data_IF_411915218338
#
_entry.id   IF_411915218338
#
_cell.length_a   1.000
_cell.length_b   1.000
_cell.length_c   1.000
_cell.angle_alpha   90.00
_cell.angle_beta   90.00
_cell.angle_gamma   90.00
#
_symmetry.space_group_name_H-M   'P 1'
#
loop_
_entity.id
_entity.type
_entity.pdbx_description
1 polymer ?
#
# COMPACT_ATOMS: atom_id res chain seq x y z
N UNK A 1 -40.82 0.41 5.37
CA UNK A 1 -40.66 -0.90 5.48
C UNK A 1 -40.64 -1.60 4.24
N UNK A 2 -40.77 -1.24 2.96
CA UNK A 2 -40.24 -1.39 1.52
C UNK A 2 -38.87 -1.36 0.92
N UNK A 3 -37.88 -0.94 1.63
CA UNK A 3 -36.66 -0.38 1.33
C UNK A 3 -35.68 -1.61 1.55
N UNK A 4 -35.95 -2.48 2.93
CA UNK A 4 -34.81 -3.49 3.40
C UNK A 4 -35.13 -4.92 2.35
N UNK A 5 -35.96 -5.44 1.58
CA UNK A 5 -36.23 -6.53 0.79
C UNK A 5 -35.58 -6.35 -0.85
N UNK A 6 -34.91 -5.64 -0.79
CA UNK A 6 -34.32 -5.25 -2.23
C UNK A 6 -33.03 -5.22 -2.13
N UNK A 7 -32.40 -5.19 -1.04
CA UNK A 7 -30.61 -5.25 -0.49
C UNK A 7 -30.19 -6.54 -0.23
N UNK A 8 -31.14 -7.39 0.13
CA UNK A 8 -31.15 -8.94 0.16
C UNK A 8 -31.49 -9.86 -0.55
N UNK A 9 -31.68 -9.36 -2.00
CA UNK A 9 -31.91 -10.16 -3.26
C UNK A 9 -31.31 -9.74 -3.49
N UNK A 10 -30.12 -8.82 -3.98
CA UNK A 10 -29.39 -8.56 -4.52
C UNK A 10 -28.15 -9.40 -4.40
N UNK A 11 -27.54 -9.47 -2.93
CA UNK A 11 -26.54 -10.35 -2.40
C UNK A 11 -26.31 -11.65 -3.05
N UNK A 12 -27.22 -12.21 -3.89
CA UNK A 12 -27.52 -13.75 -3.77
C UNK A 12 -26.78 -14.20 -5.33
N UNK A 13 -26.39 -13.36 -6.19
CA UNK A 13 -25.54 -12.57 -7.29
C UNK A 13 -24.07 -12.30 -7.09
N UNK A 14 -23.87 -11.94 -5.86
CA UNK A 14 -22.28 -11.46 -6.00
C UNK A 14 -21.23 -12.56 -5.43
N UNK A 15 -21.93 -13.37 -5.51
CA UNK A 15 -21.24 -15.30 -4.79
C UNK A 15 -20.00 -15.94 -6.00
N UNK A 16 -20.40 -15.17 -7.13
CA UNK A 16 -19.67 -15.91 -8.16
C UNK A 16 -18.53 -15.18 -9.37
N UNK A 17 -18.37 -14.20 -8.37
CA UNK A 17 -17.08 -13.42 -8.64
C UNK A 17 -15.42 -13.96 -8.61
N UNK A 18 -14.10 -13.81 -9.15
CA UNK A 18 -13.20 -14.93 -8.85
C UNK A 18 -12.38 -14.32 -7.56
N UNK A 19 -12.35 -15.09 -6.86
CA UNK A 19 -11.85 -15.15 -5.25
C UNK A 19 -10.69 -14.37 -4.63
N UNK A 20 -9.90 -13.50 -5.53
CA UNK A 20 -8.84 -12.81 -5.22
C UNK A 20 -8.92 -10.91 -5.08
N UNK A 21 -9.94 -10.60 -5.58
CA UNK A 21 -10.08 -8.95 -5.95
C UNK A 21 -10.26 -7.96 -4.18
N UNK A 22 -10.47 -9.06 -3.88
CA UNK A 22 -11.56 -8.47 -2.28
C UNK A 22 -10.60 -8.33 -1.53
N UNK A 23 -9.27 -8.89 -1.19
CA UNK A 23 -8.63 -9.37 0.07
C UNK A 23 -7.97 -7.81 1.07
N UNK A 24 -7.54 -7.05 -0.27
CA UNK A 24 -7.05 -5.52 0.67
C UNK A 24 -8.48 -4.66 0.49
N UNK A 25 -9.31 -4.27 -0.42
CA UNK A 25 -10.65 -3.23 -0.30
C UNK A 25 -11.63 -3.68 0.17
N UNK A 26 -11.76 -5.08 0.26
CA UNK A 26 -13.32 -5.81 0.99
C UNK A 26 -12.94 -6.13 1.89
N UNK A 27 -11.35 -6.45 2.57
CA UNK A 27 -10.84 -6.62 3.76
C UNK A 27 -10.84 -4.70 4.84
N UNK A 28 -11.06 -3.89 4.16
CA UNK A 28 -10.92 -2.73 4.71
C UNK A 28 -13.14 -2.47 4.57
N UNK A 29 -13.68 -2.96 3.29
CA UNK A 29 -14.89 -2.70 3.22
C UNK A 29 -16.11 -3.52 4.37
N UNK A 30 -15.47 -4.96 4.08
CA UNK A 30 -15.91 -5.73 5.69
C UNK A 30 -15.60 -5.02 6.65
N UNK A 31 -14.40 -4.66 7.23
CA UNK A 31 -14.66 -4.08 8.72
C UNK A 31 -15.20 -2.52 8.52
N UNK A 32 -15.79 -1.93 7.99
CA UNK A 32 -16.72 -1.19 7.80
C UNK A 32 -17.81 -1.90 7.84
N UNK A 33 -18.49 -3.00 6.72
CA UNK A 33 -19.76 -3.23 7.08
C UNK A 33 -20.32 -4.38 8.44
N UNK A 34 -18.89 -4.71 9.55
CA UNK A 34 -19.19 -5.39 10.37
C UNK A 34 -19.01 -4.37 11.59
N UNK A 35 -18.80 -3.18 11.26
CA UNK A 35 -18.79 -1.99 12.57
C UNK A 35 -19.53 -1.60 12.72
N UNK A 36 -20.62 -1.41 11.89
CA UNK A 36 -22.26 -0.68 11.68
C UNK A 36 -23.01 -1.20 11.90
N UNK A 37 -23.17 -2.77 12.85
CA UNK A 37 -24.19 -3.54 13.14
C UNK A 37 -23.96 -4.61 14.67
N UNK A 38 -23.33 -3.78 15.04
CA UNK A 38 -22.33 -4.76 16.15
C UNK A 38 -22.56 -3.08 17.58
N UNK A 39 -23.45 -2.27 17.67
CA UNK A 39 -23.80 -1.80 19.08
C UNK A 39 -23.60 -2.96 20.49
N UNK A 40 -22.32 -3.67 20.55
CA UNK A 40 -22.20 -4.14 21.81
C UNK A 40 -21.36 -3.82 22.59
N UNK A 41 -21.24 -3.50 23.51
CA UNK A 41 -20.38 -2.59 24.65
C UNK A 41 -18.93 -3.64 25.17
N UNK A 42 -17.70 -3.41 24.25
CA UNK A 42 -16.39 -3.97 24.82
C UNK A 42 -15.96 -2.91 25.07
N UNK A 43 -15.51 -3.36 26.63
CA UNK A 43 -14.19 -2.91 27.34
C UNK A 43 -12.95 -2.56 26.97
N UNK A 44 -11.84 -1.57 26.59
CA UNK A 44 -10.91 -1.66 26.13
C UNK A 44 -9.70 -2.52 27.19
N UNK A 45 -9.28 -3.19 26.26
CA UNK A 45 -7.50 -2.73 27.38
C UNK A 45 -6.85 -1.79 26.53
N UNK A 46 -6.57 -0.70 27.02
CA UNK A 46 -4.84 -0.14 27.02
C UNK A 46 -4.13 -0.96 26.43
N UNK A 47 -3.81 -1.18 25.74
CA UNK A 47 -2.49 -2.20 24.75
C UNK A 47 -1.56 -1.19 24.84
N UNK A 48 -0.71 0.04 25.65
CA UNK A 48 0.54 0.21 25.33
C UNK A 48 1.29 -0.49 24.10
N UNK A 49 1.92 -0.73 22.91
CA UNK A 49 2.35 -0.67 21.82
C UNK A 49 4.23 -0.78 22.70
N UNK A 50 4.29 -1.28 23.96
CA UNK A 50 5.43 -1.44 24.32
C UNK A 50 6.25 -1.74 23.21
N UNK A 51 7.76 -1.32 23.00
CA UNK A 51 8.85 -2.05 22.24
C UNK A 51 8.70 -3.11 23.02
N UNK A 52 8.84 -4.45 23.05
CA UNK A 52 8.73 -5.40 23.02
C UNK A 52 10.13 -6.17 22.62
N UNK A 53 10.95 -6.23 23.82
CA UNK A 53 12.17 -7.13 23.27
C UNK A 53 12.11 -7.70 22.25
N UNK A 54 12.71 -8.15 21.08
CA UNK A 54 13.06 -9.26 20.30
C UNK A 54 13.68 -10.61 21.09
N UNK A 55 12.67 -11.03 21.01
CA UNK A 55 13.10 -12.17 21.93
C UNK A 55 12.04 -13.27 21.15
N UNK A 56 12.10 -14.07 20.16
CA UNK A 56 11.54 -15.31 19.82
C UNK A 56 11.89 -15.29 18.36
N UNK A 57 12.83 -16.82 18.23
CA UNK A 57 13.48 -17.33 17.19
C UNK A 57 12.33 -17.54 16.12
N UNK A 58 12.10 -16.45 15.18
CA UNK A 58 11.09 -16.59 14.10
C UNK A 58 12.20 -16.21 12.83
N UNK A 59 12.35 -17.36 12.09
CA UNK A 59 13.36 -17.86 10.49
C UNK A 59 13.28 -16.42 9.89
N UNK A 60 14.25 -15.46 9.51
CA UNK A 60 13.95 -14.94 8.91
C UNK A 60 13.86 -15.91 7.41
N UNK A 61 13.13 -14.88 6.01
CA UNK A 61 13.32 -15.02 4.83
C UNK A 61 14.19 -15.29 4.46
N UNK A 62 14.56 -16.64 4.12
CA UNK A 62 16.21 -16.91 2.73
C UNK A 62 15.65 -16.47 1.75
N UNK A 63 17.17 -15.94 0.90
CA UNK A 63 16.92 -15.90 -0.49
C UNK A 63 17.35 -17.30 -0.97
N UNK A 64 16.51 -17.96 -1.77
CA UNK A 64 16.92 -19.15 -2.24
C UNK A 64 17.47 -18.83 -3.78
N UNK A 65 17.19 -18.18 -4.72
CA UNK A 65 17.69 -17.39 -5.94
C UNK A 65 17.07 -16.16 -6.01
N UNK A 66 18.42 -15.70 -6.65
CA UNK A 66 18.49 -14.28 -7.20
C UNK A 66 18.85 -14.66 -9.18
N UNK A 67 17.33 -14.93 -9.81
CA UNK A 67 18.14 -15.92 -11.14
C UNK A 67 17.34 -14.28 -11.87
N UNK A 68 18.94 -13.75 -12.48
CA UNK A 68 17.95 -12.67 -13.24
C UNK A 68 17.92 -13.33 -15.14
N UNK A 69 16.63 -13.52 -15.37
CA UNK A 69 15.82 -14.19 -16.35
C UNK A 69 15.97 -13.08 -17.37
N UNK A 70 17.25 -13.07 -18.47
CA UNK A 70 17.87 -12.23 -19.81
C UNK A 70 17.53 -11.08 -19.72
N UNK A 71 18.48 -10.47 -18.93
CA UNK A 71 18.79 -8.75 -18.66
C UNK A 71 20.68 -9.14 -18.99
N UNK A 72 21.01 -9.10 -20.22
CA UNK A 72 22.43 -9.36 -20.74
C UNK A 72 23.24 -8.48 -20.14
N UNK A 73 23.17 -7.30 -19.16
CA UNK A 73 24.30 -6.45 -18.67
C UNK A 73 23.79 -5.80 -17.44
N UNK A 74 22.65 -6.26 -16.59
CA UNK A 74 22.91 -5.71 -15.24
C UNK A 74 23.43 -6.54 -14.54
N UNK A 75 24.34 -6.50 -13.14
CA UNK A 75 24.57 -7.14 -12.24
C UNK A 75 23.80 -5.89 -11.08
N UNK A 76 23.22 -7.12 -10.50
CA UNK A 76 22.20 -6.30 -9.37
C UNK A 76 22.86 -5.92 -8.34
N UNK A 77 24.18 -6.46 -8.42
CA UNK A 77 25.67 -5.74 -7.16
C UNK A 77 25.72 -3.87 -7.54
N UNK A 78 25.33 -3.75 -8.91
CA UNK A 78 25.56 -2.55 -9.72
C UNK A 78 24.61 -1.62 -8.88
N UNK A 79 23.52 -2.19 -8.87
CA UNK A 79 22.41 -1.14 -8.02
C UNK A 79 22.66 -0.85 -6.71
N UNK A 80 22.29 0.49 -6.07
CA UNK A 80 22.35 0.74 -4.74
C UNK A 80 20.70 0.98 -4.11
N UNK A 81 20.98 0.95 -2.75
CA UNK A 81 19.76 1.00 -1.91
C UNK A 81 19.55 -0.52 -1.39
N UNK A 82 18.09 -0.44 -0.90
CA UNK A 82 17.57 -1.54 0.23
C UNK A 82 16.15 -1.54 -0.56
N UNK A 83 15.75 -2.67 -0.37
CA UNK A 83 14.81 -3.42 -0.77
C UNK A 83 13.87 -3.59 1.07
N UNK A 84 12.75 -2.95 1.05
CA UNK A 84 11.53 -3.15 2.15
C UNK A 84 10.72 -3.64 1.58
N UNK A 85 9.84 -4.74 2.28
CA UNK A 85 8.92 -5.33 2.10
C UNK A 85 8.17 -5.94 4.10
N UNK A 86 6.76 -6.05 3.33
CA UNK A 86 5.94 -7.12 3.96
C UNK A 86 5.80 -8.53 4.25
N UNK A 87 6.40 -9.58 4.93
CA UNK A 87 6.47 -10.56 5.20
C UNK A 87 5.42 -10.95 5.86
N UNK A 88 4.25 -12.14 5.30
CA UNK A 88 3.05 -12.51 5.87
C UNK A 88 3.26 -13.67 5.94
N UNK A 89 3.27 -14.11 7.32
CA UNK A 89 3.20 -15.82 7.80
C UNK A 89 1.57 -16.08 8.01
N UNK A 90 1.23 -17.19 8.39
CA UNK A 90 0.09 -17.60 9.21
C UNK A 90 -1.37 -17.10 8.19
N UNK A 91 -2.17 -17.68 9.70
CA UNK A 91 -3.36 -17.32 8.53
C UNK A 91 -4.97 -16.97 10.24
N UNK A 92 -5.78 -16.30 9.80
CA UNK A 92 -6.25 -15.95 10.67
C UNK A 92 -5.84 -15.38 11.75
N UNK A 93 -6.17 -16.12 13.57
CA UNK A 93 -5.73 -15.21 14.27
C UNK A 93 -4.17 -15.84 14.99
N UNK A 94 -3.71 -16.49 14.14
CA UNK A 94 -1.99 -17.24 13.91
C UNK A 94 -1.26 -16.42 12.83
N UNK A 95 -2.19 -15.53 12.18
CA UNK A 95 -1.17 -14.25 11.37
C UNK A 95 -0.05 -13.52 12.37
N UNK A 96 1.04 -13.31 11.29
CA UNK A 96 2.21 -12.27 11.55
C UNK A 96 2.79 -11.79 10.65
N UNK A 97 3.03 -10.29 10.98
CA UNK A 97 3.47 -9.75 9.75
C UNK A 97 5.10 -8.84 10.15
N UNK A 98 5.55 -9.12 9.07
CA UNK A 98 7.36 -8.62 9.50
C UNK A 98 7.55 -7.65 8.13
N UNK A 99 7.84 -6.56 8.77
CA UNK A 99 8.96 -5.73 7.76
C UNK A 99 10.25 -5.73 7.79
N UNK A 100 10.94 -6.42 6.38
CA UNK A 100 11.95 -7.01 6.42
C UNK A 100 12.81 -6.33 5.17
N UNK A 101 14.01 -5.66 5.70
CA UNK A 101 15.13 -4.75 4.91
C UNK A 101 15.91 -6.15 4.08
N UNK A 102 16.08 -5.73 2.58
CA UNK A 102 17.58 -6.46 2.40
C UNK A 102 17.99 -5.32 1.77
N UNK A 103 19.35 -6.29 1.03
CA UNK A 103 20.25 -5.17 0.10
C UNK A 103 19.25 -5.97 -1.35
N UNK A 104 19.65 -5.05 -2.56
CA UNK A 104 18.72 -5.20 -3.46
C UNK A 104 18.82 -6.80 -4.69
N UNK A 105 19.54 -7.47 -3.92
CA UNK A 105 19.56 -8.74 -4.53
C UNK A 105 19.18 -10.04 -3.80
N UNK A 106 18.63 -9.25 -2.00
CA UNK A 106 17.65 -9.97 -1.37
C UNK A 106 18.41 -10.69 -0.40
N UNK A 107 19.65 -10.11 -0.36
CA UNK A 107 20.84 -10.17 0.96
C UNK A 107 20.35 -9.72 2.19
N UNK A 108 21.05 -10.64 2.88
CA UNK A 108 21.62 -9.81 4.29
C UNK A 108 19.97 -9.00 5.05
N UNK A 109 19.08 -10.01 4.77
CA UNK A 109 17.71 -10.01 5.59
C UNK A 109 17.71 -9.36 7.03
N UNK A 110 17.19 -8.14 7.33
CA UNK A 110 17.15 -7.82 8.62
C UNK A 110 15.53 -7.24 8.92
N UNK A 111 14.94 -7.71 10.42
CA UNK A 111 13.93 -7.72 10.46
C UNK A 111 13.76 -5.74 11.12
N UNK A 112 12.90 -5.26 11.11
CA UNK A 112 12.73 -3.68 11.20
C UNK A 112 11.53 -3.79 12.08
N UNK A 113 10.77 -4.21 11.54
CA UNK A 113 9.05 -4.48 12.49
C UNK A 113 8.49 -5.43 12.36
N UNK A 114 7.96 -6.27 13.84
CA UNK A 114 7.35 -7.52 13.74
C UNK A 114 5.86 -7.18 14.58
N UNK A 115 5.20 -7.97 14.28
CA UNK A 115 3.70 -7.67 14.75
C UNK A 115 2.88 -8.92 14.69
N UNK A 116 2.27 -9.55 15.79
CA UNK A 116 1.00 -10.57 15.66
C UNK A 116 -0.10 -9.46 15.17
N UNK A 117 -0.20 -10.16 13.76
CA UNK A 117 -1.52 -9.40 13.24
C UNK A 117 -0.96 -8.89 11.88
N UNK A 118 -1.42 -7.87 10.71
CA UNK A 118 -1.20 -7.91 9.59
C UNK A 118 -0.68 -6.25 9.51
N UNK A 119 0.51 -6.03 8.18
CA UNK A 119 0.62 -4.82 8.10
C UNK A 119 -0.67 -4.63 6.52
N UNK A 120 -1.20 -3.24 6.15
CA UNK A 120 -1.92 -3.39 5.49
C UNK A 120 -1.40 -2.16 4.16
N UNK A 121 -0.87 -1.55 4.71
CA UNK A 121 0.22 -0.55 3.80
C UNK A 121 1.72 -0.19 3.55
N UNK A 122 2.45 0.37 3.29
CA UNK A 122 3.90 0.65 3.53
C UNK A 122 4.68 1.40 2.76
N UNK A 123 4.86 2.60 3.10
CA UNK A 123 5.18 3.59 1.85
C UNK A 123 6.82 4.46 2.78
N UNK A 124 7.74 4.97 2.05
CA UNK A 124 8.85 5.66 2.86
C UNK A 124 8.57 7.33 2.74
N UNK A 125 9.43 8.05 3.21
CA UNK A 125 9.72 9.36 3.36
C UNK A 125 10.91 8.98 1.72
N UNK A 126 10.78 10.33 1.84
CA UNK A 126 11.73 10.56 -0.06
C UNK A 126 12.94 10.27 0.58
N UNK A 127 13.53 10.50 1.15
CA UNK A 127 14.78 10.22 1.81
C UNK A 127 14.98 8.37 1.68
N UNK A 128 14.15 7.77 2.44
CA UNK A 128 13.74 6.48 2.56
C UNK A 128 13.98 6.29 4.23
N UNK A 129 14.33 7.04 4.80
CA UNK A 129 14.87 7.29 6.43
C UNK A 129 13.46 6.83 7.25
N UNK A 130 12.63 7.22 6.76
CA UNK A 130 11.66 6.88 7.63
C UNK A 130 10.31 5.75 6.74
N UNK A 131 9.87 4.89 7.30
CA UNK A 131 8.72 4.31 7.39
C UNK A 131 7.44 4.70 7.68
N UNK A 132 6.20 4.79 6.71
CA UNK A 132 5.05 4.91 7.36
C UNK A 132 3.96 3.70 6.84
N UNK A 133 3.09 3.15 7.63
CA UNK A 133 2.80 1.95 7.12
C UNK A 133 1.44 2.25 8.25
N UNK A 134 0.27 1.03 8.02
CA UNK A 134 -1.01 0.40 8.64
C UNK A 134 -0.61 -1.15 9.27
N UNK A 135 -0.55 -0.95 10.62
CA UNK A 135 -0.89 -1.90 11.27
C UNK A 135 -2.12 -2.18 12.04
N UNK A 136 -2.58 -3.56 12.05
CA UNK A 136 -3.42 -4.16 12.93
C UNK A 136 -2.71 -5.25 14.21
N UNK A 137 -2.95 -5.03 14.93
CA UNK A 137 -2.30 -6.39 16.02
C UNK A 137 -4.02 -6.99 16.69
N UNK A 138 -3.73 -8.13 16.27
CA UNK A 138 -4.75 -9.23 16.33
C UNK A 138 -6.44 -8.25 15.79
N UNK A 139 -6.77 -8.01 16.92
CA UNK A 139 -8.75 -7.87 16.70
C UNK A 139 -8.62 -5.97 17.17
N UNK A 140 -7.66 -5.74 17.16
CA UNK A 140 -7.40 -3.89 17.38
C UNK A 140 -7.74 -3.02 16.04
N UNK A 141 -8.27 -1.88 16.29
CA UNK A 141 -8.62 -0.87 15.23
C UNK A 141 -7.20 -0.79 14.28
N UNK A 142 -7.49 -0.78 13.06
CA UNK A 142 -6.14 -0.08 12.26
C UNK A 142 -5.15 1.02 12.89
N UNK A 143 -3.84 0.95 12.76
CA UNK A 143 -3.34 2.40 13.43
C UNK A 143 -1.94 2.78 12.40
N UNK A 144 -1.81 3.61 11.97
CA UNK A 144 -0.93 4.39 11.60
C UNK A 144 0.37 4.38 12.07
N UNK A 145 1.45 4.03 11.70
CA UNK A 145 3.11 4.03 12.51
C UNK A 145 3.88 4.81 11.79
N UNK A 146 5.02 5.37 12.16
CA UNK A 146 6.01 5.48 11.58
C UNK A 146 7.06 5.11 12.34
N UNK A 147 8.19 4.30 11.84
CA UNK A 147 9.06 3.67 11.61
C UNK A 147 10.53 5.02 11.16
N UNK A 148 11.52 5.20 12.39
CA UNK A 148 12.24 5.56 11.78
C UNK A 148 14.00 4.61 11.60
N UNK A 149 14.36 4.69 10.37
CA UNK A 149 15.02 3.31 10.23
C UNK A 149 16.40 3.05 10.75
N UNK A 150 17.00 4.54 10.87
CA UNK A 150 18.51 4.46 11.76
C UNK A 150 17.95 3.66 13.34
N UNK A 151 17.32 4.05 14.13
CA UNK A 151 16.86 3.66 15.53
C UNK A 151 16.08 2.82 15.44
N UNK A 152 15.05 2.15 14.57
CA UNK A 152 14.03 1.62 14.56
C UNK A 152 13.25 1.64 15.64
N UNK A 153 12.62 3.11 15.76
CA UNK A 153 11.70 4.17 16.80
C UNK A 153 10.44 4.01 16.24
N UNK A 154 9.51 3.11 16.88
CA UNK A 154 8.34 3.26 16.59
C UNK A 154 7.42 4.51 16.65
N UNK A 155 6.56 5.18 15.99
CA UNK A 155 5.53 6.26 16.37
C UNK A 155 4.35 5.68 15.90
N UNK A 156 3.36 5.89 17.17
CA UNK A 156 2.22 5.91 16.59
C UNK A 156 1.45 7.13 16.16
N UNK A 157 0.77 7.12 15.23
CA UNK A 157 0.20 8.17 14.97
C UNK A 157 -1.13 8.09 14.91
N UNK A 158 -1.52 8.92 16.03
CA UNK A 158 -2.93 8.93 16.29
C UNK A 158 -3.21 10.04 16.24
N UNK A 159 -4.65 10.11 15.06
CA UNK A 159 -4.91 11.56 14.55
C UNK A 159 -6.11 12.11 15.40
N UNK A 160 -6.74 11.58 15.95
CA UNK A 160 -7.48 11.46 17.16
C UNK A 160 -7.70 11.10 18.55
N UNK A 161 -6.95 11.72 19.46
CA UNK A 161 -7.14 11.32 21.21
C UNK A 161 -8.66 11.31 21.24
N UNK A 162 -9.10 10.16 21.82
CA UNK A 162 -9.90 9.52 22.46
C UNK A 162 -10.98 8.94 21.66
N UNK A 163 -10.69 8.80 20.81
CA UNK A 163 -12.03 8.03 19.50
C UNK A 163 -11.66 6.46 19.23
N UNK A 164 -12.39 5.73 18.75
CA UNK A 164 -12.15 4.78 18.24
C UNK A 164 -12.29 4.70 16.29
N UNK A 165 -10.97 5.24 16.00
CA UNK A 165 -11.11 5.33 14.74
C UNK A 165 -10.43 4.44 13.71
N UNK A 166 -10.65 3.76 12.73
CA UNK A 166 -9.82 3.16 11.63
C UNK A 166 -8.91 4.25 11.15
N UNK A 167 -7.45 4.03 11.10
CA UNK A 167 -6.37 4.52 10.12
C UNK A 167 -6.08 3.55 9.06
N UNK A 168 -6.60 4.33 7.59
CA UNK A 168 -6.34 2.90 6.82
C UNK A 168 -4.77 3.00 6.34
N UNK A 169 -4.41 4.40 5.87
CA UNK A 169 -3.48 4.62 5.26
C UNK A 169 -2.57 6.15 5.32
N UNK A 170 -1.16 6.09 5.50
CA UNK A 170 -0.65 7.47 5.54
C UNK A 170 0.45 7.61 4.40
N UNK A 171 1.04 8.48 4.28
CA UNK A 171 1.68 9.28 3.29
C UNK A 171 3.01 10.60 4.28
N UNK A 172 4.09 10.18 3.83
CA UNK A 172 4.48 11.49 4.31
C UNK A 172 4.87 12.83 3.37
N UNK A 173 5.16 13.45 3.48
CA UNK A 173 5.27 14.46 2.48
C UNK A 173 6.35 14.83 1.91
N UNK A 174 7.15 15.31 0.91
CA UNK A 174 8.25 15.37 0.44
C UNK A 174 9.20 16.22 1.16
N UNK A 175 8.91 17.13 1.70
CA UNK A 175 9.72 17.92 2.99
C UNK A 175 10.01 17.09 4.54
N UNK A 176 9.08 16.10 4.58
CA UNK A 176 8.61 15.06 5.46
C UNK A 176 8.15 16.16 6.76
N UNK A 177 7.49 17.42 6.52
CA UNK A 177 7.07 17.94 7.74
C UNK A 177 4.80 17.58 7.67
N UNK A 178 4.44 17.07 7.18
CA UNK A 178 3.46 16.98 6.88
C UNK A 178 3.32 15.60 6.43
N UNK A 179 2.13 15.14 7.06
CA UNK A 179 0.89 13.59 6.75
C UNK A 179 0.28 14.09 6.12
N UNK A 180 -0.34 12.78 5.12
CA UNK A 180 -1.57 12.83 4.55
C UNK A 180 -2.47 11.28 5.49
N UNK A 181 -3.17 11.65 5.84
CA UNK A 181 -4.02 10.31 6.47
C UNK A 181 -5.33 9.97 5.88
N UNK A 182 -5.38 8.81 5.90
CA UNK A 182 -7.34 8.20 5.16
C UNK A 182 -7.50 7.70 6.85
N UNK A 183 -8.87 8.13 6.84
CA UNK A 183 -8.99 8.00 8.71
C UNK A 183 -11.02 8.23 8.78
N UNK A 184 -11.31 7.26 9.42
CA UNK A 184 -12.90 6.78 9.55
C UNK A 184 -13.58 7.86 11.06
N UNK A 185 -13.02 9.00 11.46
CA UNK A 185 -13.37 9.76 12.35
C UNK A 185 -15.08 10.32 12.54
N UNK A 186 -15.20 10.35 11.22
CA UNK A 186 -16.64 11.52 10.37
C UNK A 186 -17.31 10.46 10.13
N UNK A 187 -17.19 9.02 9.79
CA UNK A 187 -18.02 8.36 9.79
C UNK A 187 -17.24 7.35 8.56
N UNK A 188 -17.43 7.73 7.00
CA UNK A 188 -16.81 7.18 6.01
C UNK A 188 -14.80 7.64 6.03
N UNK A 189 -13.99 7.07 5.41
CA UNK A 189 -13.37 7.05 4.92
C UNK A 189 -12.55 9.01 4.57
N UNK A 190 -11.97 9.39 4.76
CA UNK A 190 -11.40 10.89 4.45
C UNK A 190 -10.35 11.22 4.72
N UNK A 191 -10.12 12.47 4.02
CA UNK A 191 -7.98 12.34 3.82
C UNK A 191 -8.06 13.91 4.77
N UNK A 192 -7.18 13.61 5.47
CA UNK A 192 -6.62 14.56 6.45
C UNK A 192 -5.31 14.91 6.50
N UNK A 193 -4.52 16.38 6.42
CA UNK A 193 -3.58 16.82 6.09
C UNK A 193 -3.34 16.79 8.28
N UNK A 194 -1.94 16.55 8.21
CA UNK A 194 -1.69 16.80 9.30
C UNK A 194 -0.23 17.42 9.73
N UNK A 195 0.21 17.68 10.91
CA UNK A 195 1.89 17.44 10.97
C UNK A 195 2.27 16.47 11.06
N UNK A 196 3.81 16.30 11.16
CA UNK A 196 4.67 15.37 11.12
C UNK A 196 4.36 13.81 12.29
N UNK A 197 3.42 14.99 13.67
CA UNK A 197 3.15 14.14 14.99
C UNK A 197 1.85 13.65 14.83
N UNK A 198 0.81 13.82 13.54
CA UNK A 198 -0.39 13.11 13.32
C UNK A 198 -1.50 14.03 13.91
N UNK A 199 -1.10 15.66 14.54
CA UNK A 199 -1.94 16.48 14.83
C UNK A 199 -2.87 17.04 13.26
N UNK A 200 -3.99 16.79 13.38
CA UNK A 200 -4.59 17.33 12.32
C UNK A 200 -4.97 18.93 12.20
N UNK A 201 -4.65 19.54 10.66
CA UNK A 201 -4.71 20.72 10.46
C UNK A 201 -5.82 21.13 9.47
N UNK A 202 -6.25 20.15 8.63
CA UNK A 202 -7.48 20.06 7.91
C UNK A 202 -7.39 18.91 7.44
N UNK A 203 -8.70 18.83 7.15
CA UNK A 203 -9.84 18.24 6.46
C UNK A 203 -9.88 18.19 5.45
N UNK A 204 -9.95 17.54 3.92
CA UNK A 204 -9.20 17.75 2.62
C UNK A 204 -10.68 17.30 2.06
N UNK A 205 -11.05 15.87 2.08
CA UNK A 205 -12.30 15.54 1.23
C UNK A 205 -13.28 15.37 2.30
N UNK A 206 -14.65 15.68 2.47
CA UNK A 206 -15.79 15.93 3.19
C UNK A 206 -17.20 15.42 2.26
N UNK A 207 -17.36 13.82 1.37
CA UNK A 207 -17.80 13.66 0.99
C UNK A 207 -18.85 12.14 1.22
N UNK A 208 -20.28 11.52 1.18
CA UNK A 208 -20.52 10.45 1.13
C UNK A 208 -19.86 9.44 -0.01
N UNK A 209 -18.52 9.18 0.34
CA UNK A 209 -17.40 8.47 -0.59
C UNK A 209 -16.26 8.02 0.02
N UNK A 210 -15.65 6.97 -0.23
CA UNK A 210 -14.65 6.23 0.66
C UNK A 210 -13.33 6.74 0.35
N UNK A 211 -12.60 7.49 0.67
CA UNK A 211 -11.56 8.68 -0.07
C UNK A 211 -10.29 7.58 1.11
N UNK A 212 -9.33 6.88 0.35
CA UNK A 212 -8.61 6.87 0.51
C UNK A 212 -7.01 5.86 -0.36
N UNK A 213 -5.86 5.91 0.21
CA UNK A 213 -4.53 5.60 0.02
C UNK A 213 -3.92 6.73 -0.97
N UNK A 214 -4.04 7.76 -0.03
CA UNK A 214 -3.30 9.46 -0.58
C UNK A 214 -1.95 8.95 -0.74
N UNK A 215 -1.16 9.55 -1.75
CA UNK A 215 0.07 9.60 -2.41
C UNK A 215 0.44 10.88 -2.63
N UNK A 216 1.39 11.73 -2.53
CA UNK A 216 2.02 13.32 -2.65
C UNK A 216 2.71 13.10 -3.97
N UNK A 217 2.28 14.07 -4.83
CA UNK A 217 3.58 13.93 -5.59
C UNK A 217 4.66 14.54 -5.62
N UNK A 218 5.81 14.68 -5.93
CA UNK A 218 7.08 14.81 -5.66
C UNK A 218 7.61 16.39 -5.23
N UNK A 219 6.57 17.18 -5.63
CA UNK A 219 6.50 18.61 -5.70
C UNK A 219 6.02 19.12 -4.69
N UNK A 220 5.30 18.63 -3.92
CA UNK A 220 4.79 18.89 -2.29
C UNK A 220 3.47 19.70 -2.89
N UNK A 221 2.77 20.13 -4.12
CA UNK A 221 1.37 20.92 -4.34
C UNK A 221 0.21 19.89 -4.65
N UNK A 222 0.75 18.57 -4.56
CA UNK A 222 -0.52 17.97 -4.65
C UNK A 222 -0.25 16.43 -4.33
N UNK A 223 -1.79 15.80 -4.24
CA UNK A 223 -1.35 14.38 -3.90
C UNK A 223 -2.89 13.85 -4.86
N UNK A 224 -2.45 12.00 -5.35
CA UNK A 224 -3.39 11.54 -5.54
C UNK A 224 -4.25 10.77 -4.44
N UNK A 225 -5.15 10.27 -4.59
CA UNK A 225 -6.10 9.37 -3.73
C UNK A 225 -7.08 8.88 -4.65
N UNK A 226 -7.64 7.34 -3.83
CA UNK A 226 -8.93 6.98 -4.14
C UNK A 226 -9.92 7.06 -3.81
N UNK A 227 -10.54 7.44 -4.52
CA UNK A 227 -12.34 7.71 -4.16
C UNK A 227 -13.05 6.89 -5.29
N UNK A 228 -14.54 6.33 -4.48
CA UNK A 228 -15.93 5.93 -5.20
C UNK A 228 -16.87 7.06 -5.74
N UNK A 229 -16.46 7.98 -5.19
CA UNK A 229 -17.62 9.45 -5.51
C UNK A 229 -18.31 9.25 -6.46
N UNK A 230 -17.82 9.03 -7.95
CA UNK A 230 -18.51 9.00 -8.77
C UNK A 230 -19.65 7.84 -8.91
N UNK A 231 -19.10 6.74 -8.36
CA UNK A 231 -20.01 5.63 -8.41
C UNK A 231 -19.73 4.66 -6.99
N UNK A 232 -20.80 4.59 -6.20
CA UNK A 232 -20.33 3.54 -4.93
C UNK A 232 -19.67 2.45 -5.52
N UNK A 233 -18.29 1.65 -5.02
CA UNK A 233 -18.04 0.39 -5.13
C UNK A 233 -17.39 0.94 -6.22
N UNK A 234 -17.35 1.75 -7.46
CA UNK A 234 -16.50 1.76 -8.42
C UNK A 234 -15.08 2.77 -7.83
N UNK A 235 -14.45 2.66 -7.33
CA UNK A 235 -13.18 3.54 -6.96
C UNK A 235 -12.10 4.40 -8.69
N UNK A 236 -11.87 5.27 -7.94
CA UNK A 236 -11.52 6.05 -9.60
C UNK A 236 -10.28 6.49 -8.78
N UNK A 237 -9.06 7.42 -9.49
CA UNK A 237 -7.99 8.07 -8.85
C UNK A 237 -8.64 9.47 -9.19
N UNK A 238 -8.14 10.10 -8.36
CA UNK A 238 -8.43 12.22 -8.17
C UNK A 238 -7.08 12.33 -7.83
N UNK A 239 -6.92 13.31 -8.40
CA UNK A 239 -5.56 14.47 -7.49
C UNK A 239 -6.54 15.37 -7.20
N UNK A 240 -5.84 15.82 -5.56
CA UNK A 240 -6.28 16.83 -4.93
C UNK A 240 -4.97 17.87 -5.33
N UNK A 241 -5.54 19.33 -5.21
CA UNK A 241 -4.65 20.55 -5.64
C UNK A 241 -4.90 21.59 -4.55
N UNK A 242 -3.58 21.82 -3.51
CA UNK A 242 -4.23 22.60 -2.33
C UNK A 242 -4.19 24.25 -3.00
N UNK A 243 -3.65 24.42 -3.70
CA UNK A 243 -4.01 25.51 -4.23
C UNK A 243 -5.11 26.21 -4.73
N UNK A 244 -5.78 25.21 -4.98
CA UNK A 244 -7.38 25.57 -5.37
C UNK A 244 -8.28 24.93 -4.20
N UNK A 245 -7.76 24.04 -3.47
CA UNK A 245 -8.34 23.23 -2.75
C UNK A 245 -9.77 22.56 -2.97
N UNK A 246 -9.24 21.52 -4.44
CA UNK A 246 -10.12 21.08 -5.07
C UNK A 246 -9.61 19.78 -5.75
N UNK A 247 -10.12 18.74 -5.80
CA UNK A 247 -9.73 17.96 -6.53
C UNK A 247 -10.27 17.60 -8.01
N UNK A 248 -9.71 16.83 -8.94
CA UNK A 248 -10.05 16.17 -10.20
C UNK A 248 -9.85 14.79 -10.65
N UNK A 249 -10.90 14.41 -11.10
CA UNK A 249 -10.37 13.08 -11.27
C UNK A 249 -9.34 12.96 -12.42
N UNK A 250 -8.23 11.84 -12.43
CA UNK A 250 -7.11 11.47 -13.54
C UNK A 250 -7.76 11.09 -14.68
N UNK A 251 -9.29 10.84 -14.68
CA UNK A 251 -9.86 10.05 -16.20
C UNK A 251 -8.80 8.85 -16.95
N UNK A 252 -8.57 8.02 -15.88
CA UNK A 252 -7.72 6.83 -16.52
C UNK A 252 -9.00 5.37 -17.23
N UNK A 253 -8.44 5.35 -18.36
CA UNK A 253 -9.19 3.95 -18.66
C UNK A 253 -9.59 2.88 -17.47
N UNK A 254 -10.73 2.28 -17.64
CA UNK A 254 -11.00 1.53 -16.43
C UNK A 254 -12.57 1.48 -15.86
N UNK A 255 -12.74 0.71 -15.51
CA UNK A 255 -14.10 0.52 -14.61
C UNK A 255 -13.52 0.74 -13.43
N UNK A 256 -12.67 0.43 -12.26
CA UNK A 256 -12.12 0.62 -11.38
C UNK A 256 -10.43 1.22 -11.73
N UNK A 257 -10.32 2.00 -10.98
CA UNK A 257 -8.82 2.51 -10.68
C UNK A 257 -8.22 2.73 -9.61
N UNK A 258 -6.88 2.16 -9.07
CA UNK A 258 -7.50 2.43 -7.01
C UNK A 258 -5.87 2.86 -7.25
N UNK A 259 -5.73 2.82 -5.71
CA UNK A 259 -3.65 2.75 -5.01
C UNK A 259 -3.11 2.89 -6.17
N UNK A 260 -2.45 4.27 -6.25
CA UNK A 260 -1.61 5.19 -7.05
C UNK A 260 -0.16 5.14 -6.49
N UNK A 261 1.01 4.79 -7.16
CA UNK A 261 2.33 5.09 -6.83
C UNK A 261 2.80 6.15 -8.00
N UNK A 262 3.75 7.20 -7.12
CA UNK A 262 4.26 8.03 -8.45
C UNK A 262 5.51 7.81 -8.45
N UNK A 263 6.50 8.40 -9.70
CA UNK A 263 7.57 8.50 -9.72
C UNK A 263 8.16 9.15 -9.33
N UNK A 264 9.34 9.30 -8.95
CA UNK A 264 9.94 10.55 -8.29
C UNK A 264 9.82 12.05 -9.03
N UNK A 265 10.37 11.62 -10.51
CA UNK A 265 9.99 12.86 -11.52
C UNK A 265 8.44 13.55 -11.33
N UNK A 266 7.58 12.90 -10.63
CA UNK A 266 5.99 12.99 -11.05
C UNK A 266 5.34 13.19 -11.88
N UNK A 267 5.90 12.65 -13.05
CA UNK A 267 5.81 12.15 -14.60
C UNK A 267 4.35 11.15 -14.62
N UNK A 268 4.95 9.67 -14.32
CA UNK A 268 4.51 8.67 -14.52
C UNK A 268 3.98 8.09 -12.83
N UNK A 269 3.02 7.47 -12.96
CA UNK A 269 1.99 6.50 -11.92
C UNK A 269 1.31 5.22 -12.22
N UNK A 270 1.51 4.34 -11.46
CA UNK A 270 1.51 3.10 -11.03
C UNK A 270 0.16 3.15 -10.52
N UNK A 271 -0.80 1.85 -11.07
CA UNK A 271 -1.98 1.92 -10.23
C UNK A 271 -2.32 0.25 -10.40
N UNK A 272 -3.53 -0.09 -9.59
CA UNK A 272 -4.18 -1.39 -10.15
C UNK A 272 -5.64 -0.77 -10.85
N UNK A 273 -5.73 -1.63 -11.83
CA UNK A 273 -7.05 -1.63 -12.72
C UNK A 273 -8.01 -2.43 -12.90
N UNK A 274 -8.74 -2.81 -13.54
CA UNK A 274 -9.89 -3.55 -13.33
C UNK A 274 -9.10 -5.45 -12.94
N UNK A 275 -9.98 -5.94 -12.58
CA UNK A 275 -9.09 -7.60 -12.42
C UNK A 275 -7.53 -7.70 -11.67
N UNK A 276 -7.51 -6.73 -10.98
CA UNK A 276 -6.13 -6.26 -10.32
C UNK A 276 -5.06 -6.39 -11.27
N UNK A 277 -5.18 -5.89 -12.61
CA UNK A 277 -4.30 -5.39 -13.15
C UNK A 277 -3.34 -4.25 -12.77
N UNK A 278 -1.94 -4.40 -12.38
CA UNK A 278 -1.15 -3.69 -12.82
C UNK A 278 -0.39 -2.15 -13.82
N UNK A 279 -1.05 -1.50 -13.87
CA UNK A 279 -0.76 -0.58 -14.90
C UNK A 279 -0.01 0.67 -14.45
N UNK A 280 0.73 0.99 -15.69
CA UNK A 280 1.62 2.00 -15.98
C UNK A 280 0.99 3.13 -16.60
N UNK A 281 0.99 4.11 -16.48
CA UNK A 281 0.27 5.70 -17.26
C UNK A 281 1.20 7.14 -16.97
N UNK A 282 1.36 7.30 -17.96
CA UNK A 282 1.80 8.67 -18.28
C UNK A 282 0.65 9.57 -18.02
N UNK A 283 1.34 11.04 -16.38
CA UNK A 283 -0.11 12.06 -15.85
C UNK A 283 -0.27 12.97 -17.07
N UNK A 284 0.82 12.96 -18.32
CA UNK A 284 0.48 14.17 -19.44
C UNK A 284 -0.21 13.69 -20.31
N UNK A 285 -0.26 12.81 -20.95
CA UNK A 285 -0.60 11.77 -22.83
C UNK A 285 -1.50 11.31 -22.04
N UNK A 286 -1.87 10.75 -20.81
CA UNK A 286 -2.53 9.42 -20.43
C UNK A 286 -2.54 8.50 -21.37
N UNK A 287 -1.77 7.69 -21.79
CA UNK A 287 -0.96 6.97 -22.17
C UNK A 287 -0.61 5.85 -21.34
N UNK A 288 -1.38 4.77 -21.11
CA UNK A 288 -1.25 3.70 -20.05
C UNK A 288 -1.19 1.91 -20.86
N UNK A 289 -0.10 1.25 -20.39
CA UNK A 289 0.25 0.31 -20.31
C UNK A 289 -0.13 -0.82 -19.29
N UNK A 290 -0.14 -1.92 -19.44
CA UNK A 290 -0.25 -3.32 -18.53
C UNK A 290 1.10 -3.30 -18.28
N UNK A 291 1.23 -3.53 -16.69
CA UNK A 291 2.59 -3.98 -16.42
C UNK A 291 3.41 -5.82 -16.40
N UNK A 292 2.36 -6.30 -16.64
CA UNK A 292 2.17 -7.68 -15.95
C UNK A 292 0.64 -8.60 -16.44
N UNK A 293 0.87 -9.52 -16.61
CA UNK A 293 0.08 -10.51 -16.83
C UNK A 293 -0.23 -11.30 -15.85
N UNK A 294 -0.04 -11.19 -14.51
CA UNK A 294 0.13 -11.70 -13.10
C UNK A 294 -0.78 -11.56 -11.99
N UNK A 295 -1.66 -10.64 -12.74
CA UNK A 295 -2.98 -10.02 -12.14
C UNK A 295 -2.33 -9.63 -10.41
N UNK A 296 -1.83 -7.94 -10.51
CA UNK A 296 -1.22 -7.46 -8.87
C UNK A 296 -2.45 -7.31 -8.37
N UNK A 297 -2.66 -7.42 -6.96
CA UNK A 297 -3.30 -6.61 -6.18
C UNK A 297 -2.93 -5.41 -5.65
N UNK A 298 -1.47 -4.89 -5.76
CA UNK A 298 -0.64 -3.47 -5.39
C UNK A 298 -0.39 -2.97 -6.42
N UNK A 299 0.05 -2.25 -6.49
CA UNK A 299 0.50 -1.36 -7.74
C UNK A 299 2.07 -1.60 -7.62
N UNK A 300 2.90 -1.46 -8.39
CA UNK A 300 4.45 -1.33 -8.42
C UNK A 300 4.58 -0.12 -7.83
N UNK A 301 6.03 -0.43 -7.49
CA UNK A 301 6.52 0.96 -7.05
C UNK A 301 7.47 1.24 -7.64
N UNK A 302 8.66 2.50 -7.85
CA UNK A 302 9.30 2.49 -8.28
C UNK A 302 10.84 2.75 -7.64
N UNK A 303 12.01 2.58 -8.35
CA UNK A 303 13.09 2.87 -7.34
C UNK A 303 13.12 4.28 -7.52
N UNK A 304 14.41 4.56 -6.36
CA UNK A 304 14.59 6.27 -6.09
C UNK A 304 14.93 6.81 -7.26
N UNK A 305 15.52 6.25 -8.54
CA UNK A 305 15.96 7.19 -9.96
C UNK A 305 14.81 7.18 -10.89
N UNK A 306 13.34 6.25 -10.38
CA UNK A 306 12.76 6.30 -11.41
C UNK A 306 12.82 4.89 -12.83
N UNK A 307 13.83 4.77 -12.64
CA UNK A 307 14.29 3.61 -14.02
C UNK A 307 13.71 2.30 -13.71
N UNK A 308 13.04 2.10 -12.65
CA UNK A 308 12.89 0.62 -12.46
C UNK A 308 11.73 0.60 -12.03
N UNK A 309 10.52 -0.34 -11.91
CA UNK A 309 9.08 -0.76 -11.14
C UNK A 309 9.93 -1.97 -10.28
N UNK A 310 9.17 -1.95 -9.10
CA UNK A 310 9.09 -3.33 -8.31
C UNK A 310 7.81 -3.37 -7.61
N UNK A 311 7.68 -4.94 -8.26
CA UNK A 311 6.74 -5.48 -7.41
C UNK A 311 6.76 -6.85 -6.59
N UNK A 312 5.66 -6.91 -6.15
CA UNK A 312 5.07 -8.38 -5.78
C UNK A 312 4.64 -9.67 -6.28
N UNK A 313 5.21 -10.57 -6.11
CA UNK A 313 4.04 -11.98 -7.15
C UNK A 313 4.68 -13.07 -6.49
N UNK A 314 3.59 -13.15 -5.35
CA UNK A 314 3.58 -14.56 -4.27
C UNK A 314 4.52 -14.40 -3.22
N UNK A 315 5.73 -15.43 -3.66
CA UNK A 315 6.77 -15.31 -2.89
C UNK A 315 8.32 -15.00 -3.60
N UNK A 316 7.67 -13.40 -4.42
CA UNK A 316 8.74 -13.29 -5.06
C UNK A 316 8.46 -12.09 -5.49
N UNK A 317 9.40 -10.99 -5.43
CA UNK A 317 9.86 -9.36 -6.20
C UNK A 317 10.58 -9.36 -7.15
N UNK A 318 9.79 -8.64 -8.44
CA UNK A 318 10.33 -8.44 -9.79
C UNK A 318 11.00 -7.01 -9.51
N UNK A 319 11.79 -7.08 -10.15
CA UNK A 319 12.59 -5.74 -10.58
C UNK A 319 12.63 -5.72 -12.63
N UNK A 320 11.95 -4.72 -12.94
CA UNK A 320 11.87 -4.35 -14.16
C UNK A 320 12.48 -2.90 -14.90
N UNK A 321 13.11 -3.11 -15.59
CA UNK A 321 13.06 -1.65 -16.49
C UNK A 321 11.82 -0.70 -16.18
N UNK A 322 11.41 0.85 -16.49
CA UNK A 322 10.59 1.32 -16.55
C UNK A 322 10.14 1.20 -18.14
N UNK A 323 8.94 0.70 -18.55
CA UNK A 323 8.63 1.11 -20.08
C UNK A 323 8.92 2.06 -20.50
N UNK A 324 9.85 2.60 -21.84
CA UNK A 324 9.21 3.29 -22.72
C UNK A 324 8.09 3.32 -23.47
N UNK A 325 6.72 4.54 -23.21
CA UNK A 325 5.95 4.10 -24.00
C UNK A 325 6.22 4.79 -25.69
N UNK A 326 7.15 4.90 -26.32
CA UNK A 326 7.75 5.24 -27.27
C UNK A 326 7.97 4.15 -28.34
N UNK A 327 8.65 2.87 -27.75
CA UNK A 327 8.98 1.78 -28.23
C UNK A 327 8.60 0.66 -28.53
N UNK A 328 7.33 0.13 -26.96
CA UNK A 328 7.07 -0.88 -27.00
C UNK A 328 5.99 -1.65 -28.26
N UNK A 329 6.13 -2.62 -28.81
CA UNK A 329 5.19 -3.21 -29.58
C UNK A 329 4.38 -3.52 -28.19
N UNK A 330 2.91 -3.63 -28.41
CA UNK A 330 1.63 -3.87 -27.41
C UNK A 330 1.95 -5.32 -26.68
N UNK A 331 3.18 -6.32 -26.87
CA UNK A 331 2.93 -7.88 -26.38
C UNK A 331 4.33 -8.29 -25.94
N UNK A 332 5.53 -6.81 -25.65
CA UNK A 332 6.58 -7.25 -25.42
C UNK A 332 6.91 -7.23 -23.87
N UNK A 333 6.30 -8.10 -23.05
CA UNK A 333 6.85 -7.82 -21.42
C UNK A 333 8.37 -7.53 -21.34
N UNK A 334 8.64 -6.28 -20.55
CA UNK A 334 10.31 -5.92 -20.08
C UNK A 334 10.76 -7.37 -19.62
N UNK A 335 11.41 -7.35 -20.12
CA UNK A 335 12.94 -8.09 -19.45
C UNK A 335 13.13 -8.07 -17.87
N UNK A 336 12.88 -8.70 -16.86
CA UNK A 336 12.20 -8.82 -16.03
C UNK A 336 13.38 -9.64 -14.51
N UNK A 337 14.07 -8.86 -13.65
CA UNK A 337 14.73 -9.51 -12.74
C UNK A 337 13.79 -10.42 -11.71
N UNK A 338 14.34 -11.37 -10.81
CA UNK A 338 13.18 -11.94 -9.76
C UNK A 338 14.22 -12.60 -8.82
N UNK A 339 13.65 -11.93 -7.79
CA UNK A 339 14.32 -12.24 -6.53
C UNK A 339 13.31 -13.02 -5.82
N UNK A 340 13.98 -14.63 -5.63
CA UNK A 340 13.15 -15.47 -4.92
C UNK A 340 13.13 -15.81 -3.66
N UNK A 341 12.36 -15.62 -2.59
CA UNK A 341 12.81 -16.36 -1.11
C UNK A 341 11.93 -17.71 -1.20
N UNK A 342 12.67 -17.87 0.46
CA UNK A 342 11.72 -19.06 0.81
C UNK A 342 11.87 -18.72 2.40
N UNK A 343 10.85 -19.70 2.90
CA UNK A 343 10.66 -19.83 4.32
C UNK A 343 11.75 -20.70 5.12
N UNK A 344 12.36 -20.70 5.86
CA UNK A 344 13.42 -21.45 6.47
C UNK A 344 12.81 -22.64 7.20
N UNK A 345 11.82 -22.62 7.66
CA UNK A 345 10.33 -23.49 8.26
C UNK A 345 9.89 -23.89 7.14
N UNK A 346 9.66 -23.66 5.82
CA UNK A 346 8.84 -24.52 4.84
C UNK A 346 7.34 -24.12 4.84
N UNK A 347 6.93 -22.69 5.61
CA UNK A 347 5.55 -22.65 5.86
C UNK A 347 5.28 -21.47 4.98
N UNK A 348 4.05 -21.47 4.60
CA UNK A 348 3.70 -20.54 3.55
C UNK A 348 3.59 -19.12 4.17
N UNK A 349 3.87 -18.71 2.65
CA UNK A 349 4.21 -17.25 3.30
C UNK A 349 3.87 -16.10 2.07
N UNK A 350 3.91 -14.73 2.10
CA UNK A 350 3.47 -13.96 0.60
C UNK A 350 4.37 -12.67 1.02
N UNK A 351 5.04 -12.00 0.01
CA UNK A 351 5.59 -11.01 0.03
C UNK A 351 4.32 -10.17 -0.61
N UNK A 352 4.81 -8.75 0.33
CA UNK A 352 3.60 -7.30 -0.21
C UNK A 352 4.18 -6.71 -0.14
N UNK A 353 3.84 -5.45 -1.15
CA UNK A 353 4.14 -3.80 -1.37
C UNK A 353 6.21 -3.56 -0.88
N UNK A 354 6.52 -4.31 -2.04
CA UNK A 354 8.08 -4.25 -2.06
C UNK A 354 8.36 -2.63 -2.40
N UNK A 355 9.11 -2.00 -1.85
CA UNK A 355 9.68 -0.78 -1.91
C UNK A 355 10.86 -0.50 -2.13
N UNK A 356 11.59 0.54 -3.26
CA UNK A 356 13.40 0.57 -2.92
C UNK A 356 13.30 1.56 -2.18
N UNK A 357 14.27 2.12 -1.53
CA UNK A 357 14.92 2.78 -0.69
C UNK A 357 16.41 3.13 -1.08
N UNK A 358 16.43 4.68 -0.90
CA UNK A 358 17.98 5.06 -0.89
C UNK A 358 18.84 3.57 0.94
N UNK A 359 20.24 3.98 -0.04
CA UNK A 359 21.01 2.93 1.25
C UNK A 359 20.84 3.41 2.55
#
# INVERSE_FOLDING_TARGET
>A
MFYLNQATNNMKHVYLLPRLWCAAVMAIVMAISLAMTGCQTMRSPSTNISSTSLQSSTSLPKVIEAVPTNLPHMDARQLSGKLIFIYLTGFGENRQAQLIETQIDGSDPKTLYKVNGTIMSLSASRLGDRLIFTVQAGNSYPQVVILDRATLQVTEISAVSGRRTHNFSGAISPDGRQLLLANSQMGNPEIFLTDSSGNIKQQLTQQPAIDLAPVWLPDGQSFIFTSDKAKFLQPQLYQYYFAKQQFLPLNLPGKTNAIARVSPSGRLITYVSDNSQGRLADMATKKNIAINDEGLAEPANFSPDGNYLLYSAKNRIKITPVPNFERLAPQQSPASWTIQFADSNHQPFTIREPIWVTP
#
